data_IF_633197638932
#
_entry.id   IF_633197638932
#
_cell.length_a   1.000
_cell.length_b   1.000
_cell.length_c   1.000
_cell.angle_alpha   90.00
_cell.angle_beta   90.00
_cell.angle_gamma   90.00
#
_symmetry.space_group_name_H-M   'P 1'
#
loop_
_entity.id
_entity.type
_entity.pdbx_description
1 polymer ?
#
# COMPACT_ATOMS: atom_id res chain seq x y z
N UNK A 1 -3.96 18.11 4.35
CA UNK A 1 -4.59 17.11 4.91
C UNK A 1 -5.14 16.15 3.76
N UNK A 2 -5.78 16.88 2.58
CA UNK A 2 -6.33 16.19 1.02
C UNK A 2 -5.29 15.75 0.42
N UNK A 3 -4.03 16.09 0.27
CA UNK A 3 -3.35 15.05 -0.30
C UNK A 3 -2.78 14.22 -0.05
N UNK A 4 -2.55 13.98 1.35
CA UNK A 4 -2.05 12.58 1.69
C UNK A 4 -2.81 10.83 1.26
N UNK A 5 -4.18 11.34 2.06
CA UNK A 5 -5.96 10.98 1.26
C UNK A 5 -5.48 10.01 0.30
N UNK A 6 -5.40 11.41 -1.33
CA UNK A 6 -5.53 10.87 -2.35
C UNK A 6 -3.48 10.18 -2.67
N UNK A 7 -2.72 10.40 -1.82
CA UNK A 7 -1.42 9.85 -2.57
C UNK A 7 -1.87 7.89 -1.94
N UNK A 8 -2.53 7.86 -0.79
CA UNK A 8 -2.71 6.58 -0.22
C UNK A 8 -3.93 5.37 -0.62
N UNK A 9 -4.91 6.49 -1.68
CA UNK A 9 -6.02 6.03 -2.26
C UNK A 9 -5.37 5.86 -3.63
N UNK A 10 -4.39 6.30 -4.07
CA UNK A 10 -3.53 6.29 -5.68
C UNK A 10 -2.73 5.29 -5.44
N UNK A 11 -1.86 5.27 -4.07
CA UNK A 11 -1.14 3.89 -3.99
C UNK A 11 -2.02 2.54 -3.89
N UNK A 12 -2.72 2.45 -3.49
CA UNK A 12 -4.18 1.46 -2.85
C UNK A 12 -4.37 0.39 -4.48
N UNK A 13 -5.06 1.98 -5.44
CA UNK A 13 -5.53 1.59 -6.61
C UNK A 13 -4.19 1.25 -7.41
N UNK A 14 -3.00 1.66 -7.10
CA UNK A 14 -1.63 0.87 -8.24
C UNK A 14 -1.29 -0.22 -7.49
N UNK A 15 -1.28 -0.52 -6.65
CA UNK A 15 -0.91 -2.04 -5.99
C UNK A 15 -2.26 -3.13 -6.09
N UNK A 16 -3.32 -2.60 -6.04
CA UNK A 16 -4.15 -3.55 -6.61
C UNK A 16 -4.71 -3.87 -8.35
N UNK A 17 -4.25 -2.82 -9.08
CA UNK A 17 -4.35 -3.08 -10.75
C UNK A 17 -3.11 -3.10 -11.29
N UNK A 18 -1.95 -3.21 -10.98
CA UNK A 18 -0.94 -3.27 -11.36
C UNK A 18 0.21 -3.72 -10.76
N UNK A 19 -0.33 -4.25 -9.66
CA UNK A 19 1.50 -5.05 -8.87
C UNK A 19 2.03 -5.89 -9.60
N UNK A 20 1.88 -6.04 -10.52
CA UNK A 20 2.81 -6.84 -11.14
C UNK A 20 4.38 -6.21 -11.87
N UNK A 21 3.62 -4.82 -12.42
CA UNK A 21 4.61 -3.73 -13.13
C UNK A 21 5.69 -3.36 -11.45
N UNK A 22 4.97 -3.19 -10.22
CA UNK A 22 5.88 -2.71 -9.22
C UNK A 22 6.93 -4.05 -9.11
N UNK A 23 8.12 -3.65 -9.77
CA UNK A 23 9.37 -4.65 -9.42
C UNK A 23 10.04 -4.16 -8.46
N UNK A 24 10.54 -3.16 -8.60
CA UNK A 24 11.51 -2.38 -7.56
C UNK A 24 10.69 -1.65 -6.65
N UNK A 25 9.85 -1.04 -6.91
CA UNK A 25 9.04 0.55 -5.88
C UNK A 25 8.54 -0.42 -5.08
N UNK A 26 8.57 -1.52 -4.56
CA UNK A 26 8.16 -1.76 -2.91
C UNK A 26 8.24 -1.04 -2.06
N UNK A 27 9.95 -0.84 -2.02
CA UNK A 27 10.52 0.34 -0.84
C UNK A 27 9.31 1.17 -0.07
N UNK A 28 9.31 1.98 -1.49
CA UNK A 28 8.33 3.13 -1.54
C UNK A 28 6.91 3.00 -1.49
N UNK A 29 6.16 2.05 -1.99
CA UNK A 29 5.03 1.81 -1.38
C UNK A 29 5.02 1.50 0.14
N UNK A 30 5.80 1.05 0.32
CA UNK A 30 5.83 0.97 2.54
C UNK A 30 5.96 1.90 2.93
N UNK A 31 6.93 2.82 2.28
CA UNK A 31 6.90 4.02 2.91
C UNK A 31 5.57 5.05 2.65
N UNK A 32 5.08 5.04 2.27
CA UNK A 32 3.79 5.85 2.07
C UNK A 32 2.89 5.01 3.04
N UNK A 33 2.42 3.67 3.16
CA UNK A 33 1.85 3.23 3.55
C UNK A 33 2.07 3.20 5.24
N UNK A 34 3.74 3.35 5.94
CA UNK A 34 3.93 3.01 7.26
C UNK A 34 3.84 4.89 7.18
N UNK A 35 3.95 5.96 6.20
CA UNK A 35 4.10 7.06 6.81
C UNK A 35 2.48 7.45 7.32
N UNK A 36 1.12 6.99 6.36
CA UNK A 36 -0.16 6.91 6.17
C UNK A 36 -0.63 6.56 7.80
N UNK A 37 0.05 5.28 8.17
CA UNK A 37 -0.27 4.79 9.37
C UNK A 37 0.22 5.30 10.83
N UNK A 38 0.84 6.75 10.50
CA UNK A 38 1.19 7.64 11.49
C UNK A 38 0.21 9.25 11.74
N UNK A 39 -1.17 8.64 10.86
CA UNK A 39 -2.60 9.81 10.47
C UNK A 39 -2.83 9.45 11.40
N UNK A 40 -3.70 10.76 12.05
CA UNK A 40 -4.68 10.81 12.93
C UNK A 40 -6.28 10.84 12.41
N UNK A 41 -6.11 10.21 11.27
CA UNK A 41 -7.56 9.67 11.04
C UNK A 41 -7.42 8.50 10.79
N UNK A 42 -8.52 7.90 11.25
CA UNK A 42 -8.88 6.33 11.13
C UNK A 42 -8.77 5.47 9.79
N UNK A 43 -10.06 6.05 9.20
CA UNK A 43 -10.38 5.81 7.58
C UNK A 43 -8.79 5.40 6.63
N UNK A 44 -7.78 6.22 6.79
CA UNK A 44 -6.53 6.09 6.56
C UNK A 44 -5.37 5.52 6.66
N UNK A 45 -5.69 5.23 8.08
CA UNK A 45 -4.61 4.04 9.24
C UNK A 45 -5.52 2.66 8.73
N UNK A 46 -6.60 2.57 8.56
CA UNK A 46 -7.35 1.37 8.23
C UNK A 46 -7.17 0.75 6.57
N UNK A 47 -7.34 2.05 5.83
CA UNK A 47 -6.81 1.57 4.41
C UNK A 47 -5.63 1.35 4.22
N UNK A 48 -4.41 2.04 4.78
CA UNK A 48 -3.14 1.84 4.87
C UNK A 48 -2.76 0.38 5.38
N UNK A 49 -2.93 -0.23 6.38
CA UNK A 49 -2.78 -1.41 7.21
C UNK A 49 -3.74 -2.82 6.16
N UNK A 50 -5.22 -2.50 6.14
CA UNK A 50 -5.49 -3.31 4.96
C UNK A 50 -5.04 -3.41 3.61
N UNK A 51 -4.38 -2.43 3.15
CA UNK A 51 -3.67 -2.83 1.81
C UNK A 51 -2.47 -3.58 1.80
N UNK A 52 -1.41 -3.00 2.78
CA UNK A 52 -0.66 -3.78 3.19
C UNK A 52 -0.61 -5.53 3.75
N UNK A 53 -1.86 -5.78 4.32
CA UNK A 53 -1.93 -7.18 4.63
C UNK A 53 -2.20 -7.32 3.44
N UNK A 54 -2.83 -7.29 2.31
CA UNK A 54 -3.23 -7.76 0.95
C UNK A 54 -1.89 -7.62 -0.06
N UNK A 55 -0.53 -7.17 0.35
CA UNK A 55 0.35 -7.20 -0.10
C UNK A 55 1.58 -7.98 0.08
N UNK A 56 1.61 -7.84 1.48
CA UNK A 56 2.09 -9.23 1.94
C UNK A 56 1.55 -10.42 2.47
N UNK A 57 0.18 -10.79 2.79
CA UNK A 57 -0.86 -12.22 2.52
C UNK A 57 -1.04 -12.47 1.06
N UNK A 58 -1.24 -11.42 0.23
CA UNK A 58 -1.45 -12.03 -0.73
C UNK A 58 -0.17 -11.74 -1.85
N UNK A 59 0.09 -10.97 -2.17
CA UNK A 59 0.82 -10.51 -3.32
C UNK A 59 2.38 -11.44 -3.26
N UNK A 60 2.92 -11.18 -2.29
CA UNK A 60 4.27 -11.37 -1.55
C UNK A 60 4.69 -12.81 -1.38
N UNK A 61 3.59 -13.65 -0.88
CA UNK A 61 3.44 -14.76 -0.63
C UNK A 61 3.32 -15.13 -2.12
N UNK A 62 2.78 -14.85 -2.85
CA UNK A 62 2.71 -15.33 -4.35
C UNK A 62 4.09 -15.17 -4.97
N UNK A 63 4.51 -13.98 -4.81
CA UNK A 63 5.92 -13.57 -5.59
C UNK A 63 7.20 -14.36 -4.98
N UNK A 64 7.39 -14.85 -3.82
CA UNK A 64 8.32 -15.54 -3.06
C UNK A 64 7.83 -17.18 -3.49
N UNK A 65 6.82 -17.50 -4.35
CA UNK A 65 6.35 -18.80 -4.43
C UNK A 65 6.38 -18.92 -6.03
N UNK A 66 6.71 -17.91 -6.90
CA UNK A 66 6.82 -18.06 -8.55
C UNK A 66 8.73 -17.36 -8.93
#
# INVERSE_FOLDING_TARGET
MKCRELVVACMTHMVNSHWNKIISGWKNVFSVFTMAAGSTDEDIVESAFTTTNYIIGGLMFFYSFC
#
